data_IF_145946804582
#
_entry.id   IF_145946804582
#
_cell.length_a   1.000
_cell.length_b   1.000
_cell.length_c   1.000
_cell.angle_alpha   90.00
_cell.angle_beta   90.00
_cell.angle_gamma   90.00
#
_symmetry.space_group_name_H-M   'P 1'
#
loop_
_entity.id
_entity.type
_entity.pdbx_description
1 polymer ?
#
# COMPACT_ATOMS: atom_id res chain seq x y z
N UNK A 1 -7.00 2.22 -20.94
CA UNK A 1 -6.28 3.01 -21.97
C UNK A 1 -5.53 4.06 -21.05
N UNK A 2 -4.14 4.67 -21.12
CA UNK A 2 -3.31 5.36 -20.25
C UNK A 2 -3.66 6.85 -21.13
N UNK A 3 -4.25 7.74 -20.71
CA UNK A 3 -4.41 9.14 -20.47
C UNK A 3 -3.48 10.01 -20.80
N UNK A 4 -3.17 10.76 -21.65
CA UNK A 4 -1.65 11.66 -21.59
C UNK A 4 -2.01 13.08 -20.52
N UNK A 5 -1.46 13.23 -20.04
CA UNK A 5 -1.65 14.24 -18.76
C UNK A 5 -1.64 15.28 -19.51
N UNK A 6 -0.95 15.91 -20.37
CA UNK A 6 -0.97 17.33 -21.50
C UNK A 6 -2.59 17.39 -22.14
N UNK A 7 -2.84 15.98 -22.29
CA UNK A 7 -4.35 16.24 -22.76
C UNK A 7 -5.08 16.42 -21.89
N UNK A 8 -5.30 16.23 -20.85
CA UNK A 8 -5.84 16.88 -19.74
C UNK A 8 -5.33 18.18 -18.84
N UNK A 9 -4.29 18.42 -19.47
CA UNK A 9 -4.20 19.75 -19.13
C UNK A 9 -4.74 21.15 -20.06
N UNK A 10 -4.46 20.32 -21.24
CA UNK A 10 -5.59 21.38 -22.28
C UNK A 10 -7.03 21.23 -22.21
N UNK A 11 -7.21 20.61 -21.79
CA UNK A 11 -8.68 20.13 -21.65
C UNK A 11 -9.04 20.94 -20.29
N UNK A 12 -8.37 20.98 -19.32
CA UNK A 12 -8.62 21.87 -18.11
C UNK A 12 -8.20 23.59 -18.69
N UNK A 13 -7.44 23.97 -18.91
CA UNK A 13 -7.42 25.09 -19.76
C UNK A 13 -8.76 25.43 -21.09
N UNK A 14 -8.82 24.88 -21.64
CA UNK A 14 -10.27 24.90 -22.51
C UNK A 14 -11.25 25.08 -21.52
N UNK A 15 -12.03 24.57 -20.42
CA UNK A 15 -12.45 24.57 -19.59
C UNK A 15 -12.32 26.02 -19.22
N UNK A 16 -11.54 26.35 -18.73
CA UNK A 16 -11.00 27.48 -18.11
C UNK A 16 -11.07 28.77 -18.89
N UNK A 17 -10.95 29.08 -19.94
CA UNK A 17 -10.98 29.83 -21.26
C UNK A 17 -12.44 29.77 -21.24
N UNK A 18 -12.68 28.65 -21.48
CA UNK A 18 -14.64 28.96 -22.09
C UNK A 18 -15.59 29.52 -20.95
N UNK A 19 -15.14 29.37 -19.92
CA UNK A 19 -15.72 30.27 -18.42
C UNK A 19 -15.27 31.49 -18.19
N UNK A 20 -14.36 32.01 -18.80
CA UNK A 20 -13.41 33.19 -18.54
C UNK A 20 -12.80 33.40 -17.45
N UNK A 21 -12.22 32.34 -16.49
CA UNK A 21 -11.95 32.04 -15.47
C UNK A 21 -10.35 32.33 -15.11
N UNK A 22 -9.38 32.80 -16.23
CA UNK A 22 -8.25 33.20 -16.03
C UNK A 22 -7.49 31.52 -16.41
N UNK A 23 -6.26 31.39 -16.66
CA UNK A 23 -5.36 31.07 -16.94
C UNK A 23 -4.41 30.09 -15.73
N UNK A 24 -4.41 28.84 -15.78
CA UNK A 24 -3.89 27.82 -14.78
C UNK A 24 -2.24 27.45 -14.91
N UNK A 25 -1.09 27.39 -14.32
CA UNK A 25 0.05 27.26 -14.52
C UNK A 25 0.18 26.08 -14.23
N UNK A 26 1.08 24.82 -15.20
CA UNK A 26 1.23 23.80 -14.68
C UNK A 26 1.76 23.09 -13.43
N UNK A 27 2.64 24.04 -12.88
CA UNK A 27 3.03 23.68 -11.69
C UNK A 27 1.73 23.81 -10.71
N UNK A 28 0.79 24.60 -10.83
CA UNK A 28 -0.19 24.49 -10.33
C UNK A 28 -1.78 23.57 -10.56
N UNK A 29 -1.33 23.09 -11.38
CA UNK A 29 -1.95 22.05 -12.43
C UNK A 29 -1.27 20.55 -11.56
N UNK A 30 -0.38 20.51 -11.64
CA UNK A 30 0.63 19.35 -11.10
C UNK A 30 0.28 19.44 -9.72
N UNK A 31 0.01 20.40 -8.81
CA UNK A 31 -0.43 20.18 -7.40
C UNK A 31 -2.07 20.17 -7.11
N UNK A 32 -2.52 20.53 -7.69
CA UNK A 32 -4.23 20.04 -7.73
C UNK A 32 -4.50 18.88 -8.46
N UNK A 33 -3.42 18.38 -9.17
CA UNK A 33 -3.58 16.78 -10.15
C UNK A 33 -3.28 15.95 -8.68
N UNK A 34 -1.82 16.05 -7.88
CA UNK A 34 -1.76 14.64 -7.44
C UNK A 34 -2.83 15.21 -5.86
N UNK A 35 -3.11 16.48 -5.72
CA UNK A 35 -4.26 15.98 -4.36
C UNK A 35 -5.68 15.34 -4.95
N UNK A 36 -6.23 15.54 -6.08
CA UNK A 36 -7.51 14.88 -6.45
C UNK A 36 -7.10 13.59 -6.96
N UNK A 37 -6.02 12.94 -7.14
CA UNK A 37 -5.32 11.48 -7.33
C UNK A 37 -5.75 10.57 -6.39
N UNK A 38 -5.17 11.62 -4.82
CA UNK A 38 -5.13 11.30 -3.72
C UNK A 38 -6.28 11.23 -2.82
N UNK A 39 -7.59 11.93 -3.57
CA UNK A 39 -8.82 12.23 -3.40
C UNK A 39 -9.52 11.24 -4.06
N UNK A 40 -9.27 10.87 -4.83
CA UNK A 40 -10.36 9.42 -5.96
C UNK A 40 -9.83 8.12 -5.22
N UNK A 41 -8.32 8.17 -5.00
CA UNK A 41 -7.74 6.65 -4.71
C UNK A 41 -8.71 6.31 -2.77
N UNK A 42 -8.71 7.64 -1.86
CA UNK A 42 -9.24 7.62 -0.60
C UNK A 42 -11.14 7.03 -0.70
N UNK A 43 -11.74 7.77 -2.27
CA UNK A 43 -13.06 7.54 -2.11
C UNK A 43 -13.40 5.94 -2.39
N UNK A 44 -12.38 5.07 -3.05
CA UNK A 44 -12.27 3.84 -3.70
C UNK A 44 -12.13 2.96 -2.64
N UNK A 45 -11.25 3.26 -1.86
CA UNK A 45 -11.48 2.42 -0.48
C UNK A 45 -12.52 2.75 0.61
N UNK A 46 -13.10 3.62 0.83
CA UNK A 46 -14.71 4.12 1.27
C UNK A 46 -15.39 3.39 1.12
N UNK A 47 -15.50 3.47 -0.57
CA UNK A 47 -16.34 2.72 -1.12
C UNK A 47 -16.28 0.70 -1.14
N UNK A 48 -15.30 0.61 -1.40
CA UNK A 48 -14.79 -0.69 -1.16
C UNK A 48 -15.48 -1.18 0.67
N UNK A 49 -15.30 -0.43 1.66
CA UNK A 49 -15.54 -0.76 2.43
C UNK A 49 -16.93 -0.94 2.88
N UNK A 50 -17.62 0.22 2.09
CA UNK A 50 -19.19 0.06 2.40
C UNK A 50 -20.13 -1.15 1.71
N UNK A 51 -18.90 -1.62 0.90
CA UNK A 51 -19.43 -2.77 -0.10
C UNK A 51 -19.57 -3.92 0.32
N UNK A 52 -18.18 -3.94 0.97
CA UNK A 52 -17.82 -5.48 1.89
C UNK A 52 -19.02 -5.48 2.93
N UNK A 53 -19.40 -4.37 3.55
CA UNK A 53 -20.61 -4.84 4.53
C UNK A 53 -22.15 -4.97 3.58
N UNK A 54 -22.84 -4.74 2.30
CA UNK A 54 -23.34 -5.40 1.79
C UNK A 54 -23.76 -6.65 1.25
N UNK A 55 -24.65 -7.50 1.34
CA UNK A 55 -24.99 -8.72 0.91
C UNK A 55 -24.75 -8.69 -0.78
N UNK A 56 -23.60 -9.37 -1.30
CA UNK A 56 -23.59 -9.49 -2.64
C UNK A 56 -24.18 -10.30 -3.13
N UNK A 57 -24.38 -10.03 -4.61
CA UNK A 57 -25.01 -11.11 -5.64
C UNK A 57 -23.86 -11.82 -6.16
N UNK A 58 -24.06 -13.26 -6.43
CA UNK A 58 -23.22 -14.37 -7.32
C UNK A 58 -22.95 -13.81 -8.30
N UNK A 59 -23.35 -12.83 -9.07
CA UNK A 59 -23.64 -12.40 -10.69
C UNK A 59 -22.33 -11.68 -10.72
N UNK A 60 -21.11 -12.22 -10.92
CA UNK A 60 -19.64 -11.76 -11.85
C UNK A 60 -19.64 -10.31 -12.39
N UNK A 61 -20.57 -9.98 -13.47
CA UNK A 61 -20.89 -8.95 -14.08
C UNK A 61 -21.37 -7.63 -13.01
N UNK A 62 -22.27 -8.23 -11.70
CA UNK A 62 -22.76 -7.06 -10.63
C UNK A 62 -21.64 -7.49 -9.82
N UNK A 63 -20.82 -7.74 -9.71
CA UNK A 63 -19.81 -7.85 -8.33
C UNK A 63 -19.14 -6.47 -8.26
N UNK A 64 -19.40 -5.73 -7.65
CA UNK A 64 -19.09 -4.38 -7.37
C UNK A 64 -17.54 -4.29 -6.07
N UNK A 65 -17.36 -4.98 -5.48
CA UNK A 65 -16.35 -5.49 -4.97
C UNK A 65 -14.96 -5.21 -5.72
N UNK A 66 -15.68 -6.88 -6.30
CA UNK A 66 -14.56 -6.62 -7.70
C UNK A 66 -13.79 -5.75 -8.31
N UNK A 67 -15.21 -5.10 -9.17
CA UNK A 67 -14.78 -4.31 -9.90
C UNK A 67 -13.53 -2.87 -9.01
N UNK A 68 -14.47 -2.49 -7.80
CA UNK A 68 -13.70 -1.79 -7.02
C UNK A 68 -11.89 -2.10 -6.77
N UNK A 69 -11.89 -2.91 -6.51
CA UNK A 69 -10.25 -3.54 -6.42
C UNK A 69 -9.75 -3.52 -7.75
N UNK A 70 -10.36 -3.57 -8.72
CA UNK A 70 -9.76 -3.61 -10.06
C UNK A 70 -9.14 -1.56 -10.14
N UNK A 71 -10.16 -1.32 -9.84
CA UNK A 71 -9.49 0.07 -9.85
C UNK A 71 -8.34 0.46 -9.00
N UNK A 72 -8.97 0.37 -8.15
CA UNK A 72 -7.36 0.06 -7.22
C UNK A 72 -6.79 -0.41 -7.26
N UNK A 73 -6.35 -1.24 -8.02
CA UNK A 73 -5.22 -2.24 -9.09
C UNK A 73 -4.39 -1.41 -9.75
N UNK A 74 -5.09 -0.20 -10.16
CA UNK A 74 -4.18 0.45 -10.84
C UNK A 74 -2.84 1.88 -9.99
N UNK A 75 -3.29 1.63 -9.18
CA UNK A 75 -2.52 2.30 -7.36
C UNK A 75 -1.78 1.46 -7.25
N UNK A 76 -1.66 0.11 -7.25
CA UNK A 76 -0.55 -0.50 -6.52
C UNK A 76 0.18 -0.64 -7.36
N UNK A 77 1.47 -1.16 -6.36
CA UNK A 77 2.66 -0.79 -7.30
C UNK A 77 3.48 -1.91 -6.52
N UNK A 78 3.62 -2.95 -6.98
CA UNK A 78 4.68 -4.64 -6.80
C UNK A 78 5.86 -4.32 -6.67
N UNK A 79 6.59 -4.66 -5.64
CA UNK A 79 7.79 -5.30 -5.81
C UNK A 79 8.98 -4.17 -4.84
N UNK A 80 8.17 -3.19 -4.82
CA UNK A 80 8.52 -2.31 -3.70
C UNK A 80 9.65 -3.22 -2.88
N UNK A 81 10.93 -2.93 -2.61
CA UNK A 81 12.00 -3.55 -1.60
C UNK A 81 11.79 -2.70 -0.35
N UNK A 82 12.18 -3.12 0.73
CA UNK A 82 12.26 -2.24 1.98
C UNK A 82 13.75 -2.09 1.89
N UNK A 83 14.09 -1.02 2.63
CA UNK A 83 15.04 -0.51 2.98
C UNK A 83 15.66 -0.44 4.15
N UNK A 84 16.95 -1.43 4.51
CA UNK A 84 17.35 -1.44 6.22
C UNK A 84 17.16 -0.18 7.03
N UNK A 85 16.34 -0.27 8.08
CA UNK A 85 16.59 0.72 8.73
C UNK A 85 18.01 1.03 9.07
N UNK A 86 18.74 2.46 9.93
CA UNK A 86 19.53 2.70 10.57
C UNK A 86 19.61 1.84 11.79
N UNK A 87 20.61 1.33 12.35
CA UNK A 87 20.73 0.32 13.23
C UNK A 87 20.06 0.71 14.60
N UNK A 88 19.70 1.83 14.87
CA UNK A 88 19.34 2.22 16.23
C UNK A 88 18.29 1.46 16.66
N UNK A 89 18.15 -0.25 16.73
CA UNK A 89 16.95 -0.76 17.18
C UNK A 89 17.02 -1.79 18.80
N UNK A 90 15.90 -2.05 18.58
CA UNK A 90 15.35 -2.31 19.97
C UNK A 90 16.20 -3.91 19.91
N UNK A 91 16.73 -4.22 20.60
CA UNK A 91 17.64 -5.36 20.93
C UNK A 91 16.79 -6.49 20.05
N UNK A 92 16.98 -7.46 19.24
CA UNK A 92 16.41 -8.18 18.73
C UNK A 92 15.38 -8.28 17.55
N UNK A 93 15.27 -6.97 16.88
CA UNK A 93 14.08 -7.05 15.58
C UNK A 93 15.07 -6.42 14.83
N UNK A 94 14.45 -6.88 13.48
CA UNK A 94 14.68 -6.39 12.45
C UNK A 94 13.97 -5.48 11.66
N UNK A 95 13.80 -4.03 11.82
CA UNK A 95 13.06 -3.13 11.01
C UNK A 95 13.90 -2.68 10.08
N UNK A 96 12.51 -2.39 8.88
CA UNK A 96 12.32 -1.83 7.46
C UNK A 96 11.73 -0.91 7.72
N UNK A 97 12.69 -0.11 7.04
CA UNK A 97 11.73 1.69 6.76
C UNK A 97 10.92 1.28 4.91
N UNK A 98 9.86 1.64 5.44
CA UNK A 98 9.08 1.91 4.22
C UNK A 98 9.87 2.84 3.35
N UNK A 99 9.71 2.50 2.43
CA UNK A 99 9.87 3.61 1.02
C UNK A 99 9.08 4.99 1.04
N UNK A 100 9.52 6.13 1.09
CA UNK A 100 8.93 7.70 0.99
C UNK A 100 7.97 7.53 0.22
N UNK A 101 7.89 7.01 -0.82
CA UNK A 101 7.05 7.05 -2.37
C UNK A 101 5.63 6.02 -1.70
N UNK A 102 5.69 5.48 -0.66
CA UNK A 102 4.86 4.76 -0.47
C UNK A 102 3.38 5.46 0.47
N UNK A 103 2.66 5.67 -0.39
CA UNK A 103 1.14 6.73 0.26
C UNK A 103 0.48 5.13 1.32
N UNK A 104 0.59 3.94 0.60
CA UNK A 104 -0.36 3.11 1.75
C UNK A 104 0.13 1.95 1.86
N UNK A 105 0.68 0.96 3.12
CA UNK A 105 0.80 0.23 2.70
C UNK A 105 -0.12 -1.22 2.89
N UNK A 106 -0.08 -1.91 1.70
CA UNK A 106 -0.92 -2.88 1.58
C UNK A 106 -0.61 -4.69 1.90
N UNK A 107 -0.51 -5.12 1.52
CA UNK A 107 0.96 -6.72 1.90
C UNK A 107 2.26 -6.56 2.12
N UNK A 108 2.62 -7.61 2.77
CA UNK A 108 4.25 -7.66 2.65
C UNK A 108 4.56 -8.95 2.47
N UNK A 109 5.30 -9.11 1.59
CA UNK A 109 5.52 -10.69 1.26
C UNK A 109 7.23 -11.06 1.93
N UNK A 110 7.38 -12.58 2.27
CA UNK A 110 8.95 -12.98 2.06
C UNK A 110 9.42 -13.80 1.21
N UNK A 111 10.22 -13.29 0.20
CA UNK A 111 10.77 -14.19 -0.99
C UNK A 111 12.21 -15.00 -0.32
N UNK A 112 12.22 -16.06 0.77
CA UNK A 112 13.39 -16.50 0.58
C UNK A 112 14.08 -17.04 -0.46
N UNK A 113 13.68 -17.64 -1.18
CA UNK A 113 14.12 -17.83 -2.99
C UNK A 113 13.19 -17.78 -3.79
N UNK A 114 13.70 -17.36 -4.97
CA UNK A 114 12.84 -16.83 -6.04
C UNK A 114 11.28 -17.69 -6.42
N UNK A 115 11.25 -18.52 -5.74
CA UNK A 115 10.06 -20.12 -5.67
C UNK A 115 9.09 -19.84 -4.85
N UNK A 116 9.41 -19.07 -3.48
CA UNK A 116 8.58 -19.12 -2.91
C UNK A 116 8.17 -18.00 -1.77
N UNK A 117 6.77 -17.84 -2.18
CA UNK A 117 6.35 -16.77 -1.93
C UNK A 117 5.62 -16.82 -0.46
N UNK A 118 5.87 -15.88 0.90
CA UNK A 118 5.31 -16.33 2.08
C UNK A 118 4.36 -14.87 2.25
N UNK A 119 3.31 -14.63 2.51
CA UNK A 119 2.69 -13.42 3.18
C UNK A 119 3.16 -13.09 4.34
N UNK A 120 3.61 -11.70 4.88
CA UNK A 120 3.55 -11.79 6.41
C UNK A 120 2.66 -11.04 6.61
N UNK A 121 2.31 -11.99 7.87
CA UNK A 121 0.90 -11.05 8.76
C UNK A 121 0.74 -9.93 9.77
N UNK A 122 0.11 -8.89 9.55
CA UNK A 122 0.25 -7.82 10.02
C UNK A 122 -0.52 -8.16 11.76
N UNK A 123 0.59 -7.67 13.00
CA UNK A 123 -0.21 -8.07 14.00
C UNK A 123 -0.13 -6.55 14.29
N UNK A 124 -0.65 -5.96 15.93
CA UNK A 124 -1.22 -5.21 16.69
C UNK A 124 -0.16 -5.16 17.53
N UNK A 125 0.15 -3.95 18.35
CA UNK A 125 1.48 -3.47 19.21
C UNK A 125 1.49 -4.61 20.19
N UNK A 126 0.02 -5.04 21.01
CA UNK A 126 -0.45 -5.70 21.79
C UNK A 126 -0.18 -7.58 21.89
N UNK A 127 -0.26 -7.75 20.56
CA UNK A 127 -0.60 -8.95 20.21
C UNK A 127 1.11 -9.26 19.30
N UNK A 128 1.66 -8.92 19.23
CA UNK A 128 3.19 -8.77 18.94
C UNK A 128 3.50 -9.48 20.31
N UNK A 129 4.02 -8.37 21.04
CA UNK A 129 4.34 -9.18 21.96
C UNK A 129 4.12 -10.57 23.19
N UNK A 130 3.03 -10.58 22.80
CA UNK A 130 2.16 -11.84 23.72
C UNK A 130 2.75 -13.05 22.76
N UNK A 131 2.67 -13.16 21.39
CA UNK A 131 2.86 -13.91 20.01
C UNK A 131 4.47 -14.25 20.36
N UNK A 132 5.21 -13.40 20.52
CA UNK A 132 7.13 -13.14 21.27
C UNK A 132 6.93 -14.41 22.67
N UNK A 133 6.28 -14.33 23.63
CA UNK A 133 6.21 -14.85 24.19
C UNK A 133 5.60 -16.25 24.73
N UNK A 134 4.92 -16.66 24.11
CA UNK A 134 4.21 -18.18 23.72
C UNK A 134 4.93 -18.71 23.24
N UNK A 135 5.58 -20.06 23.61
CA UNK A 135 6.64 -20.99 23.09
C UNK A 135 5.79 -21.41 21.21
N UNK A 136 4.72 -22.07 21.84
CA UNK A 136 3.76 -22.52 20.83
C UNK A 136 3.14 -21.89 19.79
N UNK A 137 2.78 -20.42 19.77
CA UNK A 137 2.59 -19.33 19.11
C UNK A 137 3.50 -18.89 18.15
N UNK A 138 4.95 -19.04 18.88
CA UNK A 138 6.20 -18.06 18.34
C UNK A 138 6.15 -17.81 16.88
N UNK A 139 6.46 -16.66 16.26
CA UNK A 139 6.43 -17.05 14.85
C UNK A 139 7.42 -17.80 14.01
N UNK A 140 7.32 -18.49 13.33
CA UNK A 140 8.44 -19.32 12.19
C UNK A 140 8.57 -18.28 10.57
N UNK A 141 10.05 -19.24 10.18
CA UNK A 141 10.20 -19.04 9.03
C UNK A 141 9.06 -19.27 7.88
N UNK A 142 8.02 -19.84 8.23
CA UNK A 142 6.50 -20.55 7.79
C UNK A 142 5.45 -19.29 8.05
N UNK A 143 5.44 -18.93 8.95
CA UNK A 143 4.30 -18.03 9.54
C UNK A 143 5.08 -16.55 9.96
N UNK A 144 5.53 -15.63 9.43
CA UNK A 144 6.36 -14.64 10.07
C UNK A 144 4.81 -13.48 10.20
N UNK A 145 5.66 -12.41 11.00
CA UNK A 145 4.68 -11.85 11.51
C UNK A 145 5.40 -10.30 11.49
N UNK A 146 4.42 -9.31 10.98
CA UNK A 146 4.82 -8.32 11.17
C UNK A 146 4.61 -6.91 12.11
N UNK A 147 5.25 -5.80 12.72
CA UNK A 147 4.48 -4.34 13.63
C UNK A 147 4.64 -3.42 12.10
N UNK A 148 3.53 -2.65 12.40
CA UNK A 148 3.96 -1.52 11.71
C UNK A 148 3.45 -0.55 12.48
N UNK A 149 4.64 0.28 12.90
CA UNK A 149 4.41 1.83 13.44
C UNK A 149 5.85 2.76 13.28
N UNK A 150 5.56 4.30 12.89
CA UNK A 150 6.21 5.32 12.61
C UNK A 150 7.20 4.91 11.46
N UNK A 151 6.51 4.75 10.27
CA UNK A 151 6.79 4.20 8.81
C UNK A 151 8.17 3.00 8.96
N UNK A 152 8.28 2.44 10.07
CA UNK A 152 9.04 1.51 9.71
C UNK A 152 8.09 0.12 10.13
N UNK A 153 8.62 -1.03 9.20
CA UNK A 153 8.36 -2.58 9.66
C UNK A 153 9.02 -3.16 10.30
N UNK A 154 8.24 -3.68 11.57
CA UNK A 154 9.42 -4.90 12.42
C UNK A 154 9.08 -5.86 12.24
N UNK A 155 9.70 -6.65 11.55
CA UNK A 155 9.56 -8.38 11.11
C UNK A 155 10.19 -8.93 12.22
N UNK A 156 9.45 -10.40 12.59
CA UNK A 156 10.03 -11.64 13.33
C UNK A 156 9.37 -12.70 12.29
N UNK A 157 10.44 -13.91 12.41
CA UNK A 157 11.66 -13.90 13.17
C UNK A 157 12.77 -13.30 12.78
N UNK A 158 13.13 -13.07 13.78
CA UNK A 158 14.85 -12.26 13.67
C UNK A 158 15.88 -12.61 12.49
N UNK A 159 15.39 -13.75 12.43
CA UNK A 159 16.40 -14.50 10.96
C UNK A 159 16.02 -14.05 9.33
N UNK A 160 14.78 -13.17 9.52
CA UNK A 160 14.44 -12.26 8.39
C UNK A 160 15.59 -11.09 8.09
N UNK A 161 16.50 -11.49 8.02
CA UNK A 161 17.43 -10.00 7.47
C UNK A 161 17.81 -9.56 6.93
N UNK A 162 17.49 -9.85 4.97
CA UNK A 162 17.92 -9.58 4.03
C UNK A 162 16.80 -8.70 3.11
N UNK A 163 17.11 -7.32 3.43
CA UNK A 163 15.36 -6.70 2.68
C UNK A 163 15.29 -6.74 1.56
N UNK A 164 16.29 -7.51 0.60
CA UNK A 164 15.72 -7.94 -0.66
C UNK A 164 15.03 -9.35 -0.50
N UNK A 165 14.95 -9.41 0.41
CA UNK A 165 13.96 -10.91 0.68
C UNK A 165 12.11 -10.10 0.49
N UNK A 166 12.17 -8.87 1.23
CA UNK A 166 10.92 -8.60 1.65
C UNK A 166 9.88 -7.45 0.88
N UNK A 167 8.87 -7.32 0.27
CA UNK A 167 8.55 -7.10 -0.95
C UNK A 167 7.27 -6.92 -0.31
N UNK A 168 7.20 -5.17 -0.66
CA UNK A 168 6.31 -4.17 0.12
C UNK A 168 5.06 -3.69 -1.29
N UNK A 169 3.80 -4.17 -1.32
CA UNK A 169 2.79 -3.72 -2.27
C UNK A 169 1.99 -2.89 -1.44
#
# INVERSE_FOLDING_TARGET
MAINVDTVYKTVLLILNSEQRGYMTPDEFNRIGSQVQRQIFEAYFEDLNQQLRVPQSDVEYSNRVAITDEKIAEFKTENIQSVPADKKTITGTNPFVVPSELYRLGSITYEPNTSTYKEIQRVGRAEFYNIRKAPLTSPSLEYPIYLYEDNKTIVYPQTIVDPGNIKMQ
#
